data_IF_724459565486
#
_entry.id   IF_724459565486
#
_cell.length_a   1.000
_cell.length_b   1.000
_cell.length_c   1.000
_cell.angle_alpha   90.00
_cell.angle_beta   90.00
_cell.angle_gamma   90.00
#
_symmetry.space_group_name_H-M   'P 1'
#
loop_
_entity.id
_entity.type
_entity.pdbx_description
1 polymer ?
#
# COMPACT_ATOMS: atom_id res chain seq x y z
N UNK A 1 8.73 -29.10 24.80
CA UNK A 1 9.29 -29.18 23.68
C UNK A 1 9.14 -29.87 22.36
N UNK A 2 9.41 -30.97 22.30
CA UNK A 2 8.80 -32.15 21.19
C UNK A 2 7.68 -32.03 20.28
N UNK A 3 6.68 -31.46 21.11
CA UNK A 3 5.24 -31.48 20.48
C UNK A 3 5.38 -29.78 19.52
N UNK A 4 5.67 -28.86 20.01
CA UNK A 4 6.47 -27.52 19.40
C UNK A 4 6.97 -27.90 17.74
N UNK A 5 8.01 -29.01 17.92
CA UNK A 5 9.25 -29.48 16.76
C UNK A 5 8.21 -30.21 15.83
N UNK A 6 7.04 -31.15 16.25
CA UNK A 6 6.70 -31.92 14.93
C UNK A 6 5.71 -31.29 14.76
N UNK A 7 4.93 -29.79 15.42
CA UNK A 7 3.77 -29.15 14.49
C UNK A 7 5.06 -28.20 13.57
N UNK A 8 5.68 -27.76 13.94
CA UNK A 8 6.77 -26.97 12.68
C UNK A 8 7.11 -28.03 11.48
N UNK A 9 7.24 -29.46 11.95
CA UNK A 9 7.68 -30.36 10.99
C UNK A 9 6.80 -30.60 9.84
N UNK A 10 4.78 -30.79 10.55
CA UNK A 10 3.70 -30.68 9.87
C UNK A 10 3.63 -29.36 8.86
N UNK A 11 3.77 -28.29 9.60
CA UNK A 11 3.58 -26.72 8.58
C UNK A 11 4.64 -26.90 7.37
N UNK A 12 6.24 -26.91 7.81
CA UNK A 12 7.10 -27.63 6.61
C UNK A 12 6.39 -28.11 5.77
N UNK A 13 5.85 -29.72 5.97
CA UNK A 13 5.36 -30.51 5.12
C UNK A 13 4.59 -30.32 3.60
N UNK A 14 3.22 -29.18 4.60
CA UNK A 14 1.58 -28.66 4.05
C UNK A 14 2.76 -28.08 3.11
N UNK A 15 3.12 -26.67 3.59
CA UNK A 15 4.31 -25.78 2.67
C UNK A 15 5.20 -26.39 0.94
N UNK A 16 5.43 -27.45 1.36
CA UNK A 16 6.72 -28.09 0.32
C UNK A 16 5.72 -28.81 -0.43
N UNK A 17 4.35 -29.09 -0.13
CA UNK A 17 3.28 -30.11 -0.43
C UNK A 17 2.78 -29.23 -1.68
N UNK A 18 2.32 -27.61 -1.28
CA UNK A 18 2.17 -26.74 -1.84
C UNK A 18 2.88 -26.06 -2.97
N UNK A 19 3.89 -25.86 -2.57
CA UNK A 19 5.15 -25.59 -3.80
C UNK A 19 5.45 -26.69 -4.59
N UNK A 20 5.33 -27.87 -4.89
CA UNK A 20 5.11 -28.42 -6.01
C UNK A 20 3.86 -28.65 -6.75
N UNK A 21 2.97 -27.92 -6.30
CA UNK A 21 1.68 -28.21 -7.23
C UNK A 21 1.93 -26.87 -8.16
N UNK A 22 2.17 -26.14 -9.43
CA UNK A 22 2.20 -25.11 -10.27
C UNK A 22 1.45 -24.17 -9.45
N UNK A 23 0.92 -23.80 -8.33
CA UNK A 23 -0.14 -22.80 -8.33
C UNK A 23 1.10 -21.50 -7.96
N UNK A 24 1.42 -20.58 -8.16
CA UNK A 24 2.12 -19.53 -8.61
C UNK A 24 2.34 -19.17 -7.17
N UNK A 25 3.89 -19.33 -6.47
CA UNK A 25 4.31 -19.03 -5.22
C UNK A 25 3.68 -17.91 -4.85
N UNK A 26 3.37 -16.95 -5.17
CA UNK A 26 2.35 -15.51 -4.65
C UNK A 26 1.59 -15.68 -3.95
N UNK A 27 0.27 -16.58 -4.44
CA UNK A 27 -0.81 -16.54 -4.49
C UNK A 27 -1.18 -17.34 -2.97
N UNK A 28 0.07 -18.56 -2.83
CA UNK A 28 -0.19 -19.44 -1.74
C UNK A 28 0.19 -18.74 -0.66
N UNK A 29 1.45 -17.79 -0.77
CA UNK A 29 2.09 -17.10 -0.25
C UNK A 29 1.27 -16.24 0.96
N UNK A 30 0.49 -14.87 0.12
CA UNK A 30 -0.53 -14.71 0.49
C UNK A 30 -1.82 -15.12 0.92
N UNK A 31 -2.12 -16.75 0.74
CA UNK A 31 -2.81 -17.00 1.59
C UNK A 31 -2.60 -17.25 3.08
N UNK A 32 -1.68 -17.59 2.85
CA UNK A 32 -0.86 -18.20 4.65
C UNK A 32 -0.57 -17.24 5.22
N UNK A 33 -0.33 -16.32 4.52
CA UNK A 33 -0.08 -15.02 5.38
C UNK A 33 -1.62 -14.25 5.79
N UNK A 34 -2.47 -14.24 5.12
CA UNK A 34 -3.89 -14.17 5.59
C UNK A 34 -4.21 -14.65 6.70
N UNK A 35 -4.41 -15.67 6.61
CA UNK A 35 -4.58 -17.23 7.67
C UNK A 35 -4.03 -17.04 9.22
N UNK A 36 -2.38 -16.53 9.02
CA UNK A 36 -1.88 -16.28 10.12
C UNK A 36 -2.38 -15.26 10.79
N UNK A 37 -2.27 -13.93 9.78
CA UNK A 37 -2.78 -12.84 10.35
C UNK A 37 -4.24 -12.85 11.12
N UNK A 38 -5.50 -13.83 10.21
CA UNK A 38 -6.44 -14.02 10.99
C UNK A 38 -6.48 -14.63 12.47
N UNK A 39 -5.46 -15.98 12.59
CA UNK A 39 -4.97 -16.29 13.52
C UNK A 39 -4.22 -15.84 14.73
N UNK A 40 -3.98 -14.73 14.58
CA UNK A 40 -3.00 -14.02 15.67
C UNK A 40 -4.23 -13.03 16.02
N UNK A 41 -4.97 -12.29 14.92
CA UNK A 41 -5.90 -11.73 15.47
C UNK A 41 -6.86 -12.09 16.19
N UNK A 42 -7.15 -13.53 16.35
CA UNK A 42 -8.21 -14.21 16.85
C UNK A 42 -7.84 -14.69 18.24
N UNK A 43 -6.22 -15.09 18.20
CA UNK A 43 -5.66 -15.64 19.27
C UNK A 43 -5.47 -14.29 20.65
N UNK A 44 -5.67 -13.17 20.20
CA UNK A 44 -4.58 -11.73 20.74
C UNK A 44 -6.25 -10.80 21.21
N UNK A 45 -7.41 -11.61 21.28
CA UNK A 45 -8.61 -10.68 21.33
C UNK A 45 -8.37 -8.93 20.25
N UNK A 46 -7.66 -9.27 19.76
CA UNK A 46 -7.80 -7.58 18.67
C UNK A 46 -8.49 -8.17 17.62
N UNK A 47 -9.30 -6.71 16.93
CA UNK A 47 -9.92 -6.74 16.22
C UNK A 47 -9.75 -7.45 14.53
N UNK A 48 -9.84 -8.19 13.89
CA UNK A 48 -9.30 -8.85 12.91
C UNK A 48 -9.24 -7.83 11.49
N UNK A 49 -10.21 -7.52 11.29
CA UNK A 49 -9.51 -5.89 10.28
C UNK A 49 -8.20 -4.86 11.16
N UNK A 50 -8.18 -4.83 12.61
CA UNK A 50 -7.24 -3.77 12.93
C UNK A 50 -5.87 -4.09 12.27
N UNK A 51 -5.45 -5.82 12.58
CA UNK A 51 -4.48 -6.44 12.68
C UNK A 51 -4.30 -6.64 10.91
N UNK A 52 -5.46 -7.09 10.48
CA UNK A 52 -5.46 -6.69 9.23
C UNK A 52 -4.67 -5.08 8.60
N UNK A 53 -5.45 -4.19 8.81
CA UNK A 53 -4.80 -2.75 8.44
C UNK A 53 -3.26 -2.16 8.97
N UNK A 54 -3.65 -3.13 9.95
CA UNK A 54 -1.77 -2.60 10.41
C UNK A 54 -0.55 -3.36 9.39
N UNK A 55 -1.03 -4.42 9.38
CA UNK A 55 -0.13 -5.26 8.17
C UNK A 55 0.10 -5.24 6.88
N UNK A 56 -1.25 -4.41 6.58
CA UNK A 56 -1.24 -3.79 4.99
C UNK A 56 -0.72 -2.76 4.80
N UNK A 57 -0.68 -1.78 6.00
CA UNK A 57 0.07 -0.17 5.82
C UNK A 57 1.57 -0.62 6.24
N UNK A 58 1.83 -1.11 7.18
CA UNK A 58 3.43 -1.76 7.04
C UNK A 58 3.95 -2.49 6.29
N UNK A 59 3.24 -3.34 5.82
CA UNK A 59 4.00 -4.06 4.16
C UNK A 59 4.39 -3.52 2.91
N UNK A 60 3.18 -2.39 2.91
CA UNK A 60 3.07 -1.28 1.62
C UNK A 60 4.16 -0.61 1.77
N UNK A 61 4.32 0.29 3.58
CA UNK A 61 5.50 0.86 3.58
C UNK A 61 6.47 0.44 3.08
N UNK A 62 6.91 -0.40 3.64
CA UNK A 62 7.93 -1.34 3.91
C UNK A 62 8.49 -1.52 1.89
N UNK A 63 7.68 -1.74 1.44
CA UNK A 63 8.42 -1.74 -0.30
C UNK A 63 8.31 -0.71 -0.87
N UNK A 64 9.42 -0.71 -1.60
CA UNK A 64 9.95 0.71 -2.69
C UNK A 64 8.68 1.09 -3.89
N UNK A 65 7.90 1.94 -4.18
CA UNK A 65 7.07 2.35 -4.66
C UNK A 65 7.19 1.88 -6.09
N UNK A 66 8.58 1.65 -7.29
CA UNK A 66 8.97 0.88 -8.21
C UNK A 66 8.67 -0.43 -8.00
N UNK A 67 8.96 -1.19 -6.33
CA UNK A 67 8.30 -2.62 -6.98
C UNK A 67 7.20 -2.80 -6.72
N UNK A 68 6.25 -2.11 -6.02
CA UNK A 68 4.71 -2.17 -6.32
C UNK A 68 4.29 -2.02 -7.39
N UNK A 69 4.90 -0.83 -8.29
CA UNK A 69 4.37 -0.67 -9.91
C UNK A 69 4.78 -1.94 -10.67
N UNK A 70 5.93 -2.48 -10.37
CA UNK A 70 6.26 -3.65 -11.03
C UNK A 70 5.76 -4.42 -10.99
N UNK A 71 5.24 -4.80 -9.66
CA UNK A 71 4.36 -6.43 -9.24
C UNK A 71 3.00 -6.17 -9.07
N UNK A 72 2.58 -4.98 -9.21
CA UNK A 72 0.98 -5.10 -9.73
C UNK A 72 0.73 -4.64 -11.29
N UNK A 73 1.02 -4.08 -11.60
CA UNK A 73 1.65 -3.58 -13.49
C UNK A 73 1.25 -4.98 -14.38
N UNK A 74 2.23 -5.84 -13.49
CA UNK A 74 2.55 -6.58 -14.96
C UNK A 74 2.16 -8.14 -14.17
N UNK A 75 2.92 -8.81 -13.34
CA UNK A 75 2.49 -10.17 -13.17
C UNK A 75 1.11 -10.56 -12.61
N UNK A 76 0.66 -9.28 -11.43
CA UNK A 76 -0.55 -9.35 -11.00
C UNK A 76 -2.02 -9.34 -12.14
N UNK A 77 -1.25 -8.39 -12.69
CA UNK A 77 -2.64 -7.94 -13.82
C UNK A 77 -3.20 -9.12 -14.57
N UNK A 78 -1.46 -9.49 -14.67
CA UNK A 78 -1.66 -10.78 -16.00
C UNK A 78 -2.21 -11.88 -15.23
N UNK A 79 -2.20 -12.44 -14.01
CA UNK A 79 -2.66 -13.14 -13.15
C UNK A 79 -4.25 -12.78 -12.95
N UNK A 80 -4.33 -11.72 -12.61
CA UNK A 80 -6.20 -11.37 -12.47
C UNK A 80 -6.70 -12.08 -14.52
N UNK A 81 -6.43 -11.29 -15.01
CA UNK A 81 -6.20 -11.68 -16.90
C UNK A 81 -6.67 -13.50 -16.69
N UNK A 82 -5.72 -13.86 -16.59
CA UNK A 82 -6.03 -15.57 -17.02
C UNK A 82 -7.10 -15.89 -16.32
N UNK A 83 -6.79 -15.99 -14.68
CA UNK A 83 -7.57 -16.29 -13.67
C UNK A 83 -9.36 -15.92 -14.28
N UNK A 84 -9.78 -14.53 -15.00
CA UNK A 84 -10.87 -14.16 -14.94
C UNK A 84 -11.19 -14.78 -16.85
N UNK A 85 -10.40 -15.90 -16.96
CA UNK A 85 -10.80 -16.39 -18.45
C UNK A 85 -10.56 -14.91 -19.50
N UNK A 86 -9.62 -14.09 -19.07
CA UNK A 86 -10.16 -12.80 -19.96
C UNK A 86 -10.59 -11.25 -19.88
N UNK A 87 -11.89 -11.90 -18.76
CA UNK A 87 -12.64 -10.65 -18.93
C UNK A 87 -11.90 -9.31 -18.13
N UNK A 88 -11.12 -9.94 -17.22
CA UNK A 88 -10.32 -8.91 -16.35
C UNK A 88 -8.95 -8.54 -17.50
N UNK A 89 -9.80 -7.63 -18.37
CA UNK A 89 -8.09 -7.24 -18.95
C UNK A 89 -8.01 -5.50 -18.95
N UNK A 90 -7.32 -5.58 -17.94
CA UNK A 90 -7.16 -3.90 -17.34
C UNK A 90 -6.17 -3.38 -18.28
N UNK A 91 -6.55 -2.00 -18.27
CA UNK A 91 -5.30 -1.30 -19.11
C UNK A 91 -4.30 -0.62 -18.27
N UNK A 92 -3.07 -0.48 -19.57
CA UNK A 92 -2.01 -0.07 -18.24
C UNK A 92 -2.47 0.86 -17.85
N UNK A 93 -2.71 2.03 -18.54
CA UNK A 93 -3.01 3.33 -17.58
C UNK A 93 -4.20 2.84 -16.43
N UNK A 94 -4.71 2.30 -16.14
CA UNK A 94 -6.02 2.03 -15.25
C UNK A 94 -4.68 1.01 -14.20
N UNK A 95 -3.76 -0.20 -14.65
CA UNK A 95 -3.10 -0.81 -13.53
C UNK A 95 -2.03 0.56 -12.91
N UNK A 96 -1.33 1.37 -13.44
CA UNK A 96 -0.60 2.54 -12.75
C UNK A 96 -1.16 3.57 -12.02
N UNK A 97 -2.69 3.23 -12.11
CA UNK A 97 -3.49 4.26 -11.60
C UNK A 97 -4.05 3.34 -10.05
N UNK A 98 -4.43 2.27 -10.42
CA UNK A 98 -4.75 1.14 -9.32
C UNK A 98 -3.27 0.63 -8.35
N UNK A 99 -1.80 1.29 -9.06
CA UNK A 99 -1.27 0.76 -8.23
C UNK A 99 -0.87 1.90 -7.09
N UNK A 100 -0.26 2.80 -7.64
CA UNK A 100 -0.60 4.54 -7.62
C UNK A 100 -1.40 4.66 -5.83
N UNK A 101 -2.59 4.36 -5.92
CA UNK A 101 -3.84 4.76 -5.14
C UNK A 101 -3.52 3.17 -4.00
N UNK A 102 -3.20 2.32 -4.35
CA UNK A 102 -2.94 1.00 -3.10
C UNK A 102 -1.63 1.85 -2.57
N UNK A 103 -0.63 1.91 -3.07
CA UNK A 103 0.45 2.44 -2.50
C UNK A 103 -0.03 3.83 -1.48
N UNK A 104 -0.08 4.31 -1.88
CA UNK A 104 -0.52 5.62 -1.25
C UNK A 104 -0.78 5.85 -0.19
N UNK A 105 -2.27 4.77 -0.24
CA UNK A 105 -3.35 4.47 0.61
C UNK A 105 -2.61 4.11 1.90
N UNK A 106 -1.43 3.40 1.81
CA UNK A 106 -0.92 3.19 3.10
C UNK A 106 -0.30 4.05 4.03
N UNK A 107 0.49 5.08 3.12
CA UNK A 107 0.98 5.90 3.35
C UNK A 107 0.16 7.54 4.13
N UNK A 108 -1.05 7.32 2.91
CA UNK A 108 -2.19 8.56 3.98
C UNK A 108 -2.72 7.63 5.29
N UNK A 109 -2.91 6.87 5.42
CA UNK A 109 -3.50 5.79 6.48
C UNK A 109 -2.75 6.18 7.74
N UNK A 110 -1.28 6.55 7.69
CA UNK A 110 -0.52 6.54 8.72
C UNK A 110 -0.48 7.84 9.35
N UNK A 111 -0.71 8.74 7.56
CA UNK A 111 -0.70 10.04 8.32
C UNK A 111 -1.65 10.41 9.30
N UNK A 112 -3.38 9.97 8.87
CA UNK A 112 -4.18 10.05 9.27
C UNK A 112 -4.15 9.32 11.01
N UNK A 113 -3.31 8.32 11.32
CA UNK A 113 -3.34 8.01 12.33
C UNK A 113 -2.42 8.48 13.29
N UNK A 114 -0.97 8.84 12.55
CA UNK A 114 -0.16 10.27 13.23
C UNK A 114 -1.06 11.57 13.65
N UNK A 115 -1.73 11.90 13.02
CA UNK A 115 -2.27 13.03 12.78
C UNK A 115 -3.67 13.02 14.47
N UNK A 116 -4.82 12.09 14.31
CA UNK A 116 -4.92 11.81 15.69
C UNK A 116 -4.54 11.54 16.94
N UNK A 117 -3.73 10.50 17.13
CA UNK A 117 -2.55 10.57 18.01
C UNK A 117 -1.64 11.69 18.63
N UNK A 118 -1.29 12.63 17.83
CA UNK A 118 -0.85 13.79 17.98
C UNK A 118 -1.53 14.52 19.19
N UNK A 119 -2.80 14.48 18.94
CA UNK A 119 -4.09 15.12 20.12
C UNK A 119 -3.66 14.41 21.62
N UNK A 120 -3.52 16.09 22.37
CA UNK A 120 -3.41 15.50 23.62
C UNK A 120 -4.40 14.63 23.92
N UNK A 121 -3.86 13.64 25.53
CA UNK A 121 -4.98 13.41 25.86
C UNK A 121 -5.29 13.69 27.08
N UNK A 122 -5.20 14.35 27.46
CA UNK A 122 -5.79 14.95 28.51
C UNK A 122 -6.67 16.30 28.09
N UNK A 123 -6.99 17.01 26.74
CA UNK A 123 -8.06 17.20 26.09
C UNK A 123 -9.02 16.22 25.60
N UNK A 124 -8.91 15.30 25.53
CA UNK A 124 -10.20 13.89 25.39
C UNK A 124 -10.91 13.48 26.62
N UNK A 125 -9.62 13.64 28.15
CA UNK A 125 -10.12 13.30 29.37
C UNK A 125 -10.93 14.68 29.88
N UNK A 126 -10.34 15.36 29.68
CA UNK A 126 -11.12 16.97 30.27
C UNK A 126 -12.95 17.02 29.71
N UNK A 127 -12.69 16.31 28.18
CA UNK A 127 -14.12 16.36 27.77
C UNK A 127 -14.84 15.33 27.78
N UNK A 128 -14.31 14.41 28.28
CA UNK A 128 -15.26 13.02 28.92
C UNK A 128 -15.58 13.47 30.14
N UNK A 129 -15.02 14.02 31.01
CA UNK A 129 -14.94 14.57 32.31
C UNK A 129 -16.33 15.67 32.62
N UNK A 130 -16.36 16.51 31.38
CA UNK A 130 -17.57 17.35 31.16
C UNK A 130 -19.01 16.80 30.68
N UNK A 131 -18.63 15.46 30.22
CA UNK A 131 -20.14 14.58 30.17
C UNK A 131 -19.91 14.74 28.79
N UNK A 132 -19.47 14.91 28.06
CA UNK A 132 -19.68 14.91 26.16
C UNK A 132 -19.43 13.28 25.92
N UNK A 133 -20.24 13.30 25.09
CA UNK A 133 -20.35 11.72 24.51
C UNK A 133 -19.21 11.28 23.26
N UNK A 134 -18.72 9.96 22.94
CA UNK A 134 -17.54 9.77 22.48
C UNK A 134 -17.53 10.62 20.70
N UNK A 135 -18.91 10.51 20.39
CA UNK A 135 -19.09 11.49 19.17
C UNK A 135 -18.69 13.06 18.86
N UNK A 136 -19.37 13.30 20.29
CA UNK A 136 -19.39 14.57 20.66
C UNK A 136 -17.65 15.30 20.39
N UNK A 137 -16.98 14.12 21.37
CA UNK A 137 -15.83 14.58 21.63
C UNK A 137 -14.32 14.14 20.20
N UNK A 138 -14.94 13.51 19.43
CA UNK A 138 -14.52 13.18 18.15
C UNK A 138 -14.71 14.50 17.11
N UNK A 139 -16.13 15.01 17.30
CA UNK A 139 -16.47 16.00 16.08
C UNK A 139 -15.93 17.19 16.54
N UNK A 140 -15.66 17.67 17.79
CA UNK A 140 -15.53 18.89 18.43
C UNK A 140 -14.22 19.03 18.77
N UNK A 141 -13.39 18.14 19.58
CA UNK A 141 -11.97 18.10 19.49
C UNK A 141 -11.22 17.37 18.89
N UNK A 142 -11.30 16.58 18.10
CA UNK A 142 -10.71 15.11 17.90
C UNK A 142 -10.29 16.03 16.28
N UNK A 143 -11.21 15.63 15.87
CA UNK A 143 -11.37 16.28 14.32
C UNK A 143 -10.80 17.45 13.81
N UNK A 144 -11.59 18.25 13.83
CA UNK A 144 -10.65 19.90 13.69
C UNK A 144 -9.39 20.14 13.95
N UNK A 145 -8.66 19.26 14.85
CA UNK A 145 -6.91 19.65 15.40
C UNK A 145 -6.31 18.57 14.60
N UNK A 146 -6.88 17.58 14.42
CA UNK A 146 -6.13 16.29 13.05
C UNK A 146 -6.24 16.86 11.85
N UNK A 147 -7.43 17.66 11.32
CA UNK A 147 -7.13 17.72 10.14
C UNK A 147 -6.11 19.09 9.90
N UNK A 148 -5.92 20.00 10.85
CA UNK A 148 -5.21 20.79 10.82
C UNK A 148 -3.60 20.26 11.30
N UNK A 149 -3.19 19.43 11.67
CA UNK A 149 -1.75 18.31 11.76
C UNK A 149 -1.64 17.95 10.81
N UNK A 150 -2.93 16.88 9.96
CA UNK A 150 -2.30 16.12 8.88
C UNK A 150 -2.39 16.82 7.62
N UNK A 151 -3.42 18.33 7.50
CA UNK A 151 -3.15 18.56 6.00
C UNK A 151 -2.09 18.90 5.75
N UNK A 152 -0.62 19.64 6.20
CA UNK A 152 0.41 19.97 5.81
C UNK A 152 1.07 18.43 5.46
N UNK A 153 0.81 17.52 6.25
CA UNK A 153 1.81 15.92 5.68
C UNK A 153 0.96 15.56 4.43
N UNK A 154 -0.30 15.53 4.01
CA UNK A 154 -0.59 15.57 3.01
C UNK A 154 -0.77 16.58 1.51
N UNK A 155 0.24 17.58 1.38
CA UNK A 155 0.29 18.25 0.91
C UNK A 155 1.66 18.47 0.59
N UNK A 156 2.84 17.60 1.59
CA UNK A 156 4.01 17.10 0.91
C UNK A 156 3.88 15.80 0.30
N UNK A 157 2.75 14.85 1.06
CA UNK A 157 2.24 13.07 0.29
C UNK A 157 2.29 13.46 -0.99
N UNK A 158 1.29 14.22 -1.26
CA UNK A 158 0.70 14.58 -2.79
C UNK A 158 1.75 15.23 -3.30
N UNK A 159 3.19 15.96 -3.27
CA UNK A 159 3.65 16.66 -4.41
C UNK A 159 5.22 15.29 -4.64
N UNK A 160 5.04 14.48 -3.14
CA UNK A 160 5.73 12.79 -3.29
C UNK A 160 5.43 11.82 -4.59
N UNK A 161 3.72 12.20 -4.18
CA UNK A 161 3.27 11.16 -5.43
C UNK A 161 2.97 11.40 -7.06
N UNK A 162 3.27 13.45 -6.91
CA UNK A 162 3.54 13.37 -8.10
C UNK A 162 4.72 13.21 -8.82
N UNK A 163 6.03 13.19 -7.94
CA UNK A 163 6.82 12.97 -8.38
C UNK A 163 7.03 11.40 -8.59
N UNK A 164 6.31 10.34 -8.01
CA UNK A 164 6.53 9.27 -8.03
C UNK A 164 5.49 8.90 -9.55
N UNK A 165 4.60 9.49 -9.76
CA UNK A 165 3.70 9.06 -11.77
C UNK A 165 4.94 9.04 -12.14
N UNK A 166 6.43 9.46 -12.39
CA UNK A 166 6.94 9.11 -13.32
C UNK A 166 7.47 8.08 -12.90
N UNK A 167 7.74 7.36 -12.43
CA UNK A 167 7.88 5.51 -12.47
C UNK A 167 6.80 5.04 -13.44
N UNK A 168 6.29 5.41 -13.53
CA UNK A 168 4.94 4.69 -14.15
C UNK A 168 5.37 4.35 -15.77
N UNK A 169 6.55 4.96 -15.88
CA UNK A 169 6.98 4.87 -17.37
C UNK A 169 7.84 3.95 -17.83
N UNK A 170 7.74 3.24 -16.67
CA UNK A 170 8.31 1.61 -16.87
C UNK A 170 7.37 0.69 -17.17
N UNK A 171 6.25 1.25 -16.91
CA UNK A 171 5.06 0.53 -17.87
C UNK A 171 4.96 0.49 -19.01
N UNK A 172 5.45 1.86 -19.94
CA UNK A 172 5.62 2.44 -20.92
C UNK A 172 3.75 3.19 -20.81
N UNK A 173 3.47 3.56 -20.23
CA UNK A 173 2.58 4.70 -19.87
C UNK A 173 2.95 5.95 -20.08
N UNK A 174 2.42 6.84 -20.85
CA UNK A 174 3.26 7.91 -21.89
C UNK A 174 2.70 9.48 -20.75
N UNK A 175 3.54 8.87 -19.56
CA UNK A 175 3.56 10.60 -18.95
C UNK A 175 5.36 11.21 -19.58
N UNK A 176 4.75 12.40 -18.84
CA UNK A 176 6.69 13.02 -19.02
C UNK A 176 7.76 12.44 -19.55
N UNK A 177 8.21 11.53 -18.32
CA UNK A 177 9.24 11.09 -18.64
C UNK A 177 9.07 9.91 -19.70
N UNK A 178 8.40 9.36 -19.76
CA UNK A 178 7.71 8.29 -20.74
C UNK A 178 8.22 8.91 -22.04
N UNK A 179 7.54 10.12 -22.51
CA UNK A 179 7.63 10.96 -24.00
C UNK A 179 9.16 11.85 -24.17
N UNK A 180 9.93 12.09 -22.85
CA UNK A 180 11.05 12.45 -22.78
C UNK A 180 12.09 11.06 -23.39
N UNK A 181 12.04 10.15 -22.92
CA UNK A 181 12.39 9.07 -23.25
C UNK A 181 12.47 8.75 -25.16
N UNK A 182 11.36 8.62 -25.35
CA UNK A 182 10.66 8.96 -26.72
C UNK A 182 11.65 9.43 -27.48
N UNK A 183 11.64 10.85 -26.92
CA UNK A 183 12.05 12.10 -27.77
C UNK A 183 13.39 11.98 -28.14
N UNK A 184 14.25 11.32 -26.70
CA UNK A 184 15.68 11.07 -27.13
C UNK A 184 16.08 10.27 -27.82
N UNK A 185 15.02 8.81 -27.92
CA UNK A 185 15.54 8.02 -29.24
C UNK A 185 15.10 8.10 -30.14
N UNK A 186 14.44 9.31 -30.66
CA UNK A 186 14.41 10.17 -31.98
C UNK A 186 14.98 10.87 -32.41
N UNK A 187 15.81 11.28 -31.68
CA UNK A 187 16.42 13.16 -32.03
C UNK A 187 17.94 12.49 -31.64
N UNK A 188 18.31 11.15 -31.04
CA UNK A 188 19.60 10.92 -30.65
C UNK A 188 20.12 11.97 -29.76
N UNK A 189 19.43 13.01 -29.28
CA UNK A 189 20.01 14.49 -27.96
C UNK A 189 20.20 13.25 -26.76
N UNK A 190 21.18 13.07 -25.87
CA UNK A 190 21.35 12.28 -24.61
C UNK A 190 20.95 13.04 -23.42
N UNK A 191 21.21 14.61 -23.51
CA UNK A 191 20.88 15.36 -22.45
C UNK A 191 19.94 16.41 -22.70
N UNK A 192 19.38 16.88 -23.03
CA UNK A 192 18.86 17.62 -23.76
C UNK A 192 17.21 17.50 -23.20
N UNK A 193 16.31 16.78 -23.97
CA UNK A 193 15.23 16.03 -23.07
C UNK A 193 15.20 15.62 -21.58
N UNK A 194 16.18 15.41 -21.53
CA UNK A 194 16.37 15.32 -19.47
C UNK A 194 16.12 16.39 -18.92
N UNK A 195 17.75 17.13 -19.18
CA UNK A 195 17.53 18.57 -18.33
C UNK A 195 16.20 19.46 -18.78
N UNK A 196 15.38 19.70 -20.18
CA UNK A 196 14.19 20.20 -20.33
C UNK A 196 12.82 19.63 -19.51
N UNK A 197 12.84 18.27 -19.33
CA UNK A 197 11.87 18.04 -18.37
C UNK A 197 12.30 18.33 -16.66
N UNK A 198 13.19 18.01 -16.43
CA UNK A 198 14.07 18.25 -15.03
C UNK A 198 13.57 19.56 -14.73
N UNK A 199 13.32 20.96 -15.31
CA UNK A 199 12.97 22.26 -15.20
C UNK A 199 11.25 22.39 -15.33
N UNK A 200 10.45 21.63 -15.68
CA UNK A 200 9.13 20.82 -15.91
C UNK A 200 9.00 20.81 -14.55
#
# INVERSE_FOLDING_TARGET
KIADEKQKLKVFRVIDKLSNKNIGISGISIGILLLLLVGIGAISNLHPLAVFSDFFVDTIRGIPMIVIILYIGLPLAGALKNASGGYMNIEMINRGIITIAIGYSAYMAEIFRAGIEAIPKGQIEAARTLGMREHHVARFIIIPQAIAIVLPALGNEFIAMLKDTSLLSILSIRDLTQRMKEFQAQSFLAFEPFNTAALL
#
